data_IF_805362946095
#
_entry.id   IF_805362946095
#
_cell.length_a   1.000
_cell.length_b   1.000
_cell.length_c   1.000
_cell.angle_alpha   90.00
_cell.angle_beta   90.00
_cell.angle_gamma   90.00
#
_symmetry.space_group_name_H-M   'P 1'
#
loop_
_entity.id
_entity.type
_entity.pdbx_description
1 polymer ?
#
# COMPACT_ATOMS: atom_id res chain seq x y z
N UNK A 1 -16.59 10.73 1.38
CA UNK A 1 -15.30 10.85 2.23
C UNK A 1 -14.44 9.09 1.82
N UNK A 2 -13.21 9.81 1.39
CA UNK A 2 -12.21 7.83 1.32
C UNK A 2 -11.43 7.99 1.77
N UNK A 3 -11.08 7.13 2.75
CA UNK A 3 -9.89 7.00 3.62
C UNK A 3 -9.67 5.24 3.59
N UNK A 4 -8.24 5.24 3.72
CA UNK A 4 -7.71 3.56 4.12
C UNK A 4 -7.28 3.18 5.04
N UNK A 5 -7.63 2.29 5.99
CA UNK A 5 -7.42 2.10 7.44
C UNK A 5 -7.16 0.86 7.52
N UNK A 6 -5.42 0.42 7.24
CA UNK A 6 -5.00 -0.72 7.62
C UNK A 6 -3.85 -0.31 9.09
N UNK A 7 -3.80 -1.52 9.58
CA UNK A 7 -3.21 -1.36 11.17
C UNK A 7 -3.10 -2.20 11.66
N UNK A 8 -3.14 -3.01 12.80
CA UNK A 8 -2.51 -4.14 14.01
C UNK A 8 -3.53 -4.69 14.35
N UNK A 9 -5.01 -4.28 13.92
CA UNK A 9 -5.96 -5.35 14.58
C UNK A 9 -6.07 -6.53 13.44
N UNK A 10 -6.27 -7.52 14.22
CA UNK A 10 -6.12 -8.84 12.94
C UNK A 10 -7.97 -9.25 13.16
N UNK A 11 -7.83 -10.16 12.39
CA UNK A 11 -9.38 -11.20 12.16
C UNK A 11 -10.42 -9.98 11.25
N UNK A 12 -11.71 -10.21 11.69
CA UNK A 12 -12.53 -9.88 10.45
C UNK A 12 -12.89 -7.85 11.36
N UNK A 13 -12.72 -7.35 10.17
CA UNK A 13 -12.35 -5.88 10.80
C UNK A 13 -14.24 -5.01 9.70
N UNK A 14 -14.50 -4.95 10.78
CA UNK A 14 -16.59 -4.49 10.87
C UNK A 14 -16.21 -2.88 10.10
N UNK A 15 -17.27 -2.82 9.04
CA UNK A 15 -17.85 -1.31 8.31
C UNK A 15 -18.03 -0.66 9.66
N UNK A 16 -17.54 -0.13 10.62
CA UNK A 16 -17.86 0.47 12.02
C UNK A 16 -17.23 1.85 11.85
N UNK A 17 -17.96 3.18 12.55
CA UNK A 17 -17.14 4.39 12.50
C UNK A 17 -16.40 4.17 13.60
N UNK A 18 -14.86 5.26 13.23
CA UNK A 18 -14.09 5.70 14.40
C UNK A 18 -14.35 6.70 15.21
N UNK A 19 -14.56 7.16 16.52
CA UNK A 19 -15.08 7.61 17.39
C UNK A 19 -13.84 8.52 17.17
N UNK A 20 -13.81 9.60 17.98
CA UNK A 20 -12.99 11.14 17.94
C UNK A 20 -12.04 10.25 19.34
N UNK A 21 -10.96 10.33 19.06
CA UNK A 21 -9.75 9.85 19.76
C UNK A 21 -9.73 8.51 20.46
N UNK A 22 -10.76 7.52 19.52
CA UNK A 22 -10.22 5.74 19.70
C UNK A 22 -8.80 5.84 18.97
N UNK A 23 -8.19 4.86 19.23
CA UNK A 23 -6.97 4.66 18.64
C UNK A 23 -6.79 2.59 18.43
N UNK A 24 -6.22 2.54 17.20
CA UNK A 24 -6.52 1.22 16.92
C UNK A 24 -5.59 0.27 17.41
N UNK A 25 -4.71 0.92 18.58
CA UNK A 25 -4.25 -0.54 19.74
C UNK A 25 -4.65 -0.60 21.17
N UNK A 26 -5.61 0.99 21.44
CA UNK A 26 -6.30 1.07 22.52
C UNK A 26 -5.53 1.83 23.59
N UNK A 27 -4.10 2.57 23.31
CA UNK A 27 -3.91 4.17 24.09
C UNK A 27 -4.33 5.19 23.41
N UNK A 28 -4.58 5.37 24.77
CA UNK A 28 -5.97 6.75 24.94
C UNK A 28 -4.71 7.95 24.75
N UNK A 29 -6.01 8.71 24.68
CA UNK A 29 -5.37 10.25 24.20
C UNK A 29 -4.99 10.83 22.91
N UNK A 30 -5.72 10.00 22.12
CA UNK A 30 -5.35 10.38 20.58
C UNK A 30 -6.65 11.73 20.74
N UNK A 31 -5.78 12.84 19.92
CA UNK A 31 -6.93 13.73 19.71
C UNK A 31 -6.04 14.77 18.70
N UNK A 32 -7.09 15.01 17.55
CA UNK A 32 -6.56 15.44 16.49
C UNK A 32 -5.78 16.84 16.20
N UNK A 33 -6.61 17.57 17.40
CA UNK A 33 -5.94 19.13 17.74
C UNK A 33 -5.10 19.18 18.24
N UNK A 34 -4.96 18.15 19.35
CA UNK A 34 -3.38 17.84 20.38
C UNK A 34 -2.19 17.89 19.11
N UNK A 35 -2.10 16.37 18.18
CA UNK A 35 -1.36 16.09 17.31
C UNK A 35 -1.51 16.98 16.57
N UNK A 36 -1.69 17.93 15.88
CA UNK A 36 -1.82 19.43 15.27
C UNK A 36 -1.09 20.10 15.47
N UNK A 37 -0.70 20.41 17.07
CA UNK A 37 0.20 20.89 17.81
C UNK A 37 1.45 20.39 18.11
N UNK A 38 1.43 19.49 18.41
CA UNK A 38 2.82 19.09 18.09
C UNK A 38 3.78 18.70 16.86
N UNK A 39 3.06 18.82 15.67
CA UNK A 39 3.67 19.14 14.34
C UNK A 39 3.74 20.68 14.36
N UNK A 40 3.12 21.30 14.84
CA UNK A 40 2.91 23.09 14.65
C UNK A 40 3.98 23.18 15.83
N UNK A 41 4.52 22.71 16.77
CA UNK A 41 5.59 22.87 17.96
C UNK A 41 7.12 22.36 17.53
N UNK A 42 7.20 21.15 16.47
CA UNK A 42 8.21 20.75 16.00
C UNK A 42 8.65 21.36 15.06
N UNK A 43 7.95 21.55 14.02
CA UNK A 43 8.35 22.49 13.30
C UNK A 43 8.98 24.28 13.69
N UNK A 44 8.09 24.81 14.73
CA UNK A 44 8.69 25.81 15.56
C UNK A 44 10.45 25.78 16.08
N UNK A 45 10.28 24.49 16.98
CA UNK A 45 11.62 24.24 17.47
C UNK A 45 12.63 24.04 16.13
N UNK A 46 12.88 23.23 15.37
CA UNK A 46 13.54 23.31 13.94
C UNK A 46 13.73 23.95 12.98
N UNK A 47 12.92 25.22 12.88
CA UNK A 47 12.81 26.88 12.54
C UNK A 47 13.88 27.35 13.76
N UNK A 48 13.52 27.92 14.91
CA UNK A 48 14.78 28.04 15.81
C UNK A 48 15.85 27.47 16.03
N UNK A 49 16.12 25.99 15.63
CA UNK A 49 17.43 26.07 15.61
C UNK A 49 18.38 25.93 14.38
N UNK A 50 17.15 26.39 13.15
CA UNK A 50 17.92 27.33 11.63
C UNK A 50 18.28 25.74 10.94
N UNK A 51 17.48 24.45 11.55
CA UNK A 51 16.93 23.21 10.36
C UNK A 51 17.05 23.63 9.35
N UNK A 52 18.35 22.89 8.56
CA UNK A 52 17.90 22.99 7.00
C UNK A 52 16.80 21.86 6.39
N UNK A 53 16.21 22.52 5.37
CA UNK A 53 15.29 21.82 4.58
C UNK A 53 15.46 20.19 4.61
N UNK A 54 16.50 19.18 4.67
CA UNK A 54 16.67 18.06 4.26
C UNK A 54 16.70 17.52 5.52
N UNK A 55 16.57 18.57 6.99
CA UNK A 55 16.87 17.84 8.34
C UNK A 55 15.61 17.76 8.62
N UNK A 56 15.05 19.48 8.35
CA UNK A 56 13.36 19.37 8.49
C UNK A 56 12.54 17.87 8.24
N UNK A 57 12.90 18.05 6.83
CA UNK A 57 11.84 16.80 6.58
C UNK A 57 12.69 15.08 6.80
N UNK A 58 13.60 15.14 7.07
CA UNK A 58 13.95 13.68 8.23
C UNK A 58 13.23 13.21 9.37
N UNK A 59 13.44 14.94 10.08
CA UNK A 59 12.68 14.70 11.44
C UNK A 59 10.82 15.06 11.64
N UNK A 60 10.72 15.34 10.41
CA UNK A 60 9.30 15.26 10.60
C UNK A 60 8.80 13.75 9.91
N UNK A 61 9.21 13.73 8.87
CA UNK A 61 8.87 11.87 8.46
C UNK A 61 9.05 11.03 9.83
N UNK A 62 9.96 11.30 10.77
CA UNK A 62 10.27 10.63 12.07
C UNK A 62 9.61 10.63 13.03
N UNK A 63 9.08 11.86 12.93
CA UNK A 63 7.86 12.27 14.01
C UNK A 63 6.64 11.89 13.34
N UNK A 64 6.54 12.20 12.43
CA UNK A 64 5.03 11.31 11.92
C UNK A 64 5.12 9.95 11.89
N UNK A 65 6.06 9.16 11.63
CA UNK A 65 5.59 7.57 11.42
C UNK A 65 5.90 7.72 13.40
N UNK A 66 6.65 8.05 14.65
CA UNK A 66 6.42 7.65 15.87
C UNK A 66 4.80 7.88 16.05
N UNK A 67 4.32 8.85 15.26
CA UNK A 67 2.75 9.08 16.16
C UNK A 67 1.75 8.30 15.77
N UNK A 68 2.24 8.18 14.51
CA UNK A 68 1.08 6.80 13.48
C UNK A 68 1.16 5.79 14.52
N UNK A 69 2.79 5.46 14.59
CA UNK A 69 2.53 3.63 15.51
C UNK A 69 2.58 4.02 16.85
N UNK A 70 2.55 5.12 17.35
CA UNK A 70 2.08 5.77 19.32
C UNK A 70 0.17 4.86 19.33
N UNK A 71 -0.45 5.12 18.29
CA UNK A 71 -1.87 4.50 17.92
C UNK A 71 -2.20 3.75 17.43
N UNK A 72 -1.26 3.09 16.92
CA UNK A 72 -1.48 1.09 16.63
C UNK A 72 -1.74 1.68 14.56
N UNK A 73 -1.41 2.69 14.41
CA UNK A 73 -1.31 2.93 12.39
C UNK A 73 0.43 2.75 12.13
N UNK A 74 0.36 2.28 10.65
CA UNK A 74 2.11 1.76 10.50
C UNK A 74 2.29 2.95 9.90
N UNK A 75 1.69 3.73 9.04
CA UNK A 75 2.38 5.26 8.57
C UNK A 75 1.39 6.14 8.74
N UNK A 76 1.98 7.68 8.60
CA UNK A 76 1.24 8.90 9.15
C UNK A 76 -0.06 8.36 7.69
N UNK A 77 -0.31 8.03 6.36
CA UNK A 77 -1.00 8.22 5.66
C UNK A 77 -2.62 7.48 6.19
N UNK A 78 -2.42 6.31 6.69
CA UNK A 78 -3.52 5.30 7.23
C UNK A 78 -3.61 6.42 8.48
N UNK A 79 -2.99 6.94 9.30
CA UNK A 79 -2.86 7.80 10.79
C UNK A 79 -3.75 9.17 10.26
N UNK A 80 -3.32 10.00 9.18
CA UNK A 80 -4.13 11.24 8.83
C UNK A 80 -5.02 11.12 8.41
N UNK A 81 -5.73 9.95 7.67
CA UNK A 81 -6.81 9.28 6.78
C UNK A 81 -7.87 8.87 8.07
N UNK A 82 -7.39 8.46 8.95
CA UNK A 82 -8.31 8.38 9.93
C UNK A 82 -8.66 8.88 10.73
N UNK A 83 -8.05 9.86 11.61
CA UNK A 83 -7.96 11.05 12.17
C UNK A 83 -9.49 12.28 11.40
N UNK A 84 -8.86 12.26 10.13
CA UNK A 84 -9.93 12.83 9.13
C UNK A 84 -11.65 12.19 9.11
N UNK A 85 -11.47 11.37 9.05
CA UNK A 85 -12.81 10.31 9.48
C UNK A 85 -13.02 10.42 10.74
N UNK A 86 -12.67 10.86 11.67
CA UNK A 86 -13.26 10.59 13.26
C UNK A 86 -13.56 12.06 13.43
N UNK A 87 -12.76 13.42 12.81
CA UNK A 87 -13.29 14.83 12.69
C UNK A 87 -14.86 14.48 11.80
N UNK A 88 -14.53 14.19 10.71
CA UNK A 88 -15.66 14.22 9.62
C UNK A 88 -17.31 13.85 10.65
N UNK A 89 -16.77 12.79 10.96
CA UNK A 89 -17.76 11.88 11.95
C UNK A 89 -18.84 12.87 12.52
N UNK A 90 -17.83 13.23 13.53
CA UNK A 90 -17.71 13.99 14.46
C UNK A 90 -18.87 15.31 14.47
N UNK A 91 -18.36 15.91 13.43
CA UNK A 91 -18.83 17.19 12.76
C UNK A 91 -20.28 17.27 12.08
N UNK A 92 -20.63 16.31 11.81
CA UNK A 92 -21.65 16.14 10.48
C UNK A 92 -22.71 15.17 11.67
N UNK A 93 -22.69 14.70 12.43
CA UNK A 93 -23.51 14.11 13.23
C UNK A 93 -24.57 13.35 12.77
N UNK A 94 -25.78 12.86 12.99
CA UNK A 94 -26.19 11.85 11.94
C UNK A 94 -27.41 12.67 11.55
N UNK A 95 -27.53 13.42 11.18
CA UNK A 95 -28.69 14.46 10.72
C UNK A 95 -28.30 15.06 9.15
N UNK A 96 -27.50 14.82 8.57
CA UNK A 96 -26.60 14.58 7.26
C UNK A 96 -25.91 13.61 6.59
N UNK A 97 -26.25 13.53 5.33
CA UNK A 97 -25.90 12.04 4.50
C UNK A 97 -24.11 12.33 4.72
N UNK A 98 -23.71 10.85 5.42
CA UNK A 98 -22.47 10.87 5.59
C UNK A 98 -22.15 9.30 4.69
N UNK A 99 -21.66 9.70 3.24
CA UNK A 99 -20.77 8.30 3.09
C UNK A 99 -19.06 8.00 3.35
N UNK A 100 -18.48 7.05 4.09
CA UNK A 100 -17.48 6.89 3.94
C UNK A 100 -16.70 5.55 3.22
N UNK A 101 -16.33 5.65 2.18
CA UNK A 101 -15.61 4.45 1.09
C UNK A 101 -14.44 4.24 1.99
N UNK A 102 -13.95 3.12 2.03
CA UNK A 102 -12.77 2.07 2.47
C UNK A 102 -12.22 1.78 1.61
N UNK A 103 -11.90 1.72 0.55
CA UNK A 103 -11.01 1.09 -0.28
C UNK A 103 -9.43 0.49 0.13
N UNK A 104 -9.80 -1.04 -0.04
CA UNK A 104 -8.11 -1.68 0.02
C UNK A 104 -6.89 -0.99 -1.11
N UNK A 105 -5.95 -2.04 -0.87
CA UNK A 105 -5.12 -1.72 -2.12
C UNK A 105 -5.43 -1.41 -3.32
N UNK A 106 -5.37 -0.49 -3.76
CA UNK A 106 -6.00 0.19 -4.73
C UNK A 106 -4.76 0.04 -6.27
N UNK A 107 -4.91 -1.12 -7.36
CA UNK A 107 -4.31 -1.61 -8.29
C UNK A 107 -4.86 -0.62 -10.01
N UNK A 108 -4.49 -0.91 -11.05
CA UNK A 108 -4.85 -0.78 -12.09
C UNK A 108 -6.61 -0.72 -12.23
N UNK A 109 -6.80 -0.58 -13.60
CA UNK A 109 -8.50 -0.63 -13.45
C UNK A 109 -8.55 -1.95 -13.92
N UNK A 110 -9.60 -2.45 -14.26
CA UNK A 110 -9.94 -3.86 -14.43
C UNK A 110 -10.68 -3.74 -15.86
N UNK A 111 -11.24 -2.55 -16.51
CA UNK A 111 -12.20 -2.66 -17.58
C UNK A 111 -12.00 -1.25 -18.08
N UNK A 112 -12.33 0.11 -17.06
CA UNK A 112 -12.78 1.03 -17.65
C UNK A 112 -11.32 2.44 -16.57
N UNK A 113 -10.82 3.34 -17.53
CA UNK A 113 -11.20 4.12 -18.98
C UNK A 113 -10.38 2.90 -19.93
N UNK A 114 -9.77 2.15 -19.76
CA UNK A 114 -9.20 0.71 -20.54
C UNK A 114 -8.27 0.10 -19.05
N UNK A 115 -8.40 -1.81 -19.70
CA UNK A 115 -7.66 -2.52 -18.76
C UNK A 115 -6.14 -1.62 -18.88
N UNK A 116 -5.72 -2.43 -16.78
CA UNK A 116 -4.38 -1.68 -17.02
C UNK A 116 -3.94 0.32 -16.55
N UNK A 117 -4.69 0.31 -16.62
CA UNK A 117 -4.55 2.08 -16.76
C UNK A 117 -4.50 2.18 -14.91
N UNK A 118 -2.76 3.22 -15.11
CA UNK A 118 -3.00 3.16 -13.81
C UNK A 118 -2.35 4.88 -13.73
N UNK A 119 -2.41 5.66 -13.03
CA UNK A 119 -1.46 6.79 -12.59
C UNK A 119 -0.16 6.30 -12.00
N UNK A 120 1.10 6.77 -12.39
CA UNK A 120 2.19 6.08 -11.78
C UNK A 120 2.56 5.28 -11.06
N UNK A 121 3.41 4.86 -10.38
CA UNK A 121 3.96 3.70 -9.40
C UNK A 121 3.39 3.82 -8.03
N UNK A 122 2.21 2.84 -8.10
CA UNK A 122 1.38 2.93 -6.52
C UNK A 122 1.92 1.92 -6.00
N UNK A 123 1.94 1.74 -4.79
CA UNK A 123 1.56 0.65 -3.53
C UNK A 123 2.59 -0.84 -4.07
N UNK A 124 1.87 -1.84 -4.59
CA UNK A 124 2.50 -3.16 -5.03
C UNK A 124 3.25 -3.17 -6.53
N UNK A 125 2.88 -2.15 -7.23
CA UNK A 125 3.82 -1.72 -8.87
C UNK A 125 4.91 -1.52 -8.11
N UNK A 126 5.63 -0.98 -7.17
CA UNK A 126 6.84 -0.65 -6.74
C UNK A 126 7.89 -2.30 -6.33
N UNK A 127 7.15 -3.10 -6.14
CA UNK A 127 7.23 -4.71 -5.94
C UNK A 127 7.80 -5.27 -7.07
N UNK A 128 6.87 -5.07 -8.41
CA UNK A 128 6.98 -5.52 -9.57
C UNK A 128 7.85 -4.84 -10.10
N UNK A 129 8.05 -3.47 -9.90
CA UNK A 129 9.18 -3.00 -10.41
C UNK A 129 10.66 -3.04 -10.52
N UNK A 130 10.72 -3.42 -8.98
CA UNK A 130 11.94 -3.79 -7.74
C UNK A 130 12.28 -4.83 -8.40
N UNK A 131 11.29 -6.14 -8.53
CA UNK A 131 11.67 -7.47 -9.02
C UNK A 131 11.93 -7.39 -10.58
N UNK A 132 11.07 -6.57 -11.48
CA UNK A 132 11.32 -6.96 -12.97
C UNK A 132 12.66 -6.43 -13.07
N UNK A 133 13.13 -5.15 -12.93
CA UNK A 133 14.17 -4.09 -12.88
C UNK A 133 15.44 -4.97 -12.54
N UNK A 134 15.48 -6.61 -11.77
CA UNK A 134 16.11 -7.43 -11.30
C UNK A 134 17.01 -6.57 -9.96
N UNK A 135 16.58 -5.29 -9.20
CA UNK A 135 16.79 -4.85 -7.97
C UNK A 135 16.49 -5.41 -6.81
N UNK A 136 15.36 -6.31 -6.69
CA UNK A 136 15.34 -7.33 -5.64
C UNK A 136 14.88 -8.38 -5.78
N UNK A 137 16.07 -9.14 -4.95
CA UNK A 137 16.21 -10.72 -5.19
C UNK A 137 15.51 -11.37 -3.87
N UNK A 138 15.48 -10.50 -2.80
CA UNK A 138 14.65 -11.12 -1.39
C UNK A 138 14.08 -9.76 -1.42
N UNK A 139 12.86 -10.14 -0.43
CA UNK A 139 11.80 -9.53 0.50
C UNK A 139 11.57 -10.35 1.26
N UNK A 140 10.86 -9.27 2.65
CA UNK A 140 9.98 -9.89 3.88
C UNK A 140 8.81 -9.96 3.22
N UNK A 141 8.14 -10.83 4.34
CA UNK A 141 6.52 -10.93 4.05
C UNK A 141 5.86 -12.84 4.23
N UNK A 142 5.46 -12.66 4.96
CA UNK A 142 4.51 -13.77 5.38
C UNK A 142 3.42 -14.28 3.50
N UNK A 143 4.27 -15.24 3.01
CA UNK A 143 3.54 -15.93 1.82
C UNK A 143 1.98 -16.09 1.65
N UNK A 144 1.95 -17.01 2.94
CA UNK A 144 0.20 -17.56 3.47
C UNK A 144 -0.61 -15.71 3.66
N UNK A 145 -0.07 -14.69 4.09
CA UNK A 145 -0.73 -13.27 3.97
C UNK A 145 -1.64 -12.53 2.99
N UNK A 146 -2.79 -12.43 2.88
CA UNK A 146 -4.13 -12.29 2.37
C UNK A 146 -3.74 -11.08 2.36
N UNK A 147 -3.42 -10.90 0.35
CA UNK A 147 -3.72 -9.58 0.31
C UNK A 147 -4.73 -8.49 -0.10
N UNK A 148 -4.85 -7.72 0.43
CA UNK A 148 -6.41 -7.27 -0.08
C UNK A 148 -6.26 -6.04 -0.92
N UNK A 149 -6.68 -6.47 -2.36
CA UNK A 149 -6.70 -5.43 -3.54
C UNK A 149 -7.65 -5.41 -4.21
N UNK A 150 -8.03 -4.47 -4.86
CA UNK A 150 -9.52 -3.87 -5.72
C UNK A 150 -9.03 -2.82 -7.07
N UNK A 151 -9.29 -3.34 -8.22
CA UNK A 151 -9.38 -2.70 -9.12
C UNK A 151 -9.77 -1.38 -9.14
N UNK A 152 -9.04 -0.20 -9.89
CA UNK A 152 -9.36 1.37 -9.33
C UNK A 152 -10.66 1.87 -9.93
N UNK A 153 -11.20 1.06 -10.92
CA UNK A 153 -12.57 1.42 -11.40
C UNK A 153 -13.82 0.83 -10.92
N UNK A 154 -13.49 -0.35 -10.23
CA UNK A 154 -14.34 -0.99 -9.02
C UNK A 154 -14.63 0.02 -8.00
N UNK A 155 -13.79 0.85 -7.47
CA UNK A 155 -13.76 1.63 -6.07
C UNK A 155 -14.79 2.92 -6.98
N UNK A 156 -14.54 3.56 -8.39
CA UNK A 156 -15.24 4.66 -8.60
C UNK A 156 -16.72 4.09 -8.56
N UNK A 157 -16.75 2.77 -9.09
CA UNK A 157 -18.03 2.96 -9.55
C UNK A 157 -19.01 2.63 -7.73
N UNK A 158 -18.44 1.71 -6.98
CA UNK A 158 -18.79 1.79 -5.75
C UNK A 158 -19.25 3.33 -4.76
N UNK A 159 -17.98 4.13 -5.92
CA UNK A 159 -18.71 5.52 -4.89
C UNK A 159 -19.70 6.16 -5.47
N UNK A 160 -20.02 5.88 -6.68
CA UNK A 160 -21.29 6.32 -7.57
C UNK A 160 -22.17 5.85 -7.47
N UNK A 161 -22.35 4.60 -7.29
CA UNK A 161 -23.62 3.94 -6.25
C UNK A 161 -24.07 3.88 -4.98
N UNK A 162 -22.97 4.08 -4.61
CA UNK A 162 -22.63 4.57 -2.74
C UNK A 162 -23.60 6.60 -2.81
N UNK A 163 -23.02 7.45 -3.84
CA UNK A 163 -24.20 8.41 -3.98
C UNK A 163 -25.22 8.46 -4.20
N UNK A 164 -25.47 7.85 -4.93
CA UNK A 164 -27.12 7.48 -5.85
C UNK A 164 -27.64 7.20 -4.89
N UNK A 165 -27.42 5.66 -4.07
CA UNK A 165 -28.38 5.11 -2.97
C UNK A 165 -28.63 5.94 -1.98
N UNK A 166 -27.54 7.13 -1.07
CA UNK A 166 -27.75 7.76 -0.28
C UNK A 166 -27.79 9.09 -0.35
N UNK A 167 -28.21 9.77 -1.67
CA UNK A 167 -28.01 11.43 -1.69
C UNK A 167 -29.32 11.89 -0.41
N UNK A 168 -30.35 11.53 -0.09
CA UNK A 168 -31.50 11.71 0.37
C UNK A 168 -31.39 11.52 1.68
N UNK A 169 -30.58 9.76 2.29
CA UNK A 169 -31.08 9.70 3.59
C UNK A 169 -29.88 10.02 4.37
N UNK A 170 -30.57 10.65 5.18
CA UNK A 170 -29.48 10.60 5.98
C UNK A 170 -28.96 9.70 7.35
N UNK A 171 -27.90 9.96 7.90
CA UNK A 171 -27.23 9.18 8.48
C UNK A 171 -25.95 8.60 7.94
N UNK A 172 -25.15 7.87 8.54
CA UNK A 172 -23.74 7.42 8.55
C UNK A 172 -23.64 5.94 7.57
N UNK A 173 -22.90 6.41 6.52
CA UNK A 173 -22.65 4.62 5.87
C UNK A 173 -21.58 4.75 5.30
N UNK A 174 -20.76 3.63 5.56
CA UNK A 174 -19.41 2.66 5.58
C UNK A 174 -19.35 1.52 5.12
N UNK A 175 -18.50 1.85 3.58
CA UNK A 175 -18.42 0.32 2.89
C UNK A 175 -16.70 0.40 2.97
N UNK A 176 -16.32 -0.55 2.71
CA UNK A 176 -14.89 -1.25 2.77
C UNK A 176 -15.20 -1.39 1.29
N UNK A 177 -14.45 -1.55 0.62
CA UNK A 177 -14.21 -1.74 -0.63
C UNK A 177 -13.10 -2.58 -1.13
N UNK A 178 -12.86 -3.80 -0.72
CA UNK A 178 -11.87 -4.59 -0.93
C UNK A 178 -12.11 -6.34 -1.65
N UNK A 179 -11.62 -6.74 -1.39
CA UNK A 179 -10.87 -8.75 -1.70
C UNK A 179 -11.33 -9.73 -1.01
N UNK A 180 -10.64 -9.41 -0.16
CA UNK A 180 -9.94 -10.58 1.10
C UNK A 180 -11.11 -11.46 1.16
N UNK A 181 -12.72 -10.87 1.66
CA UNK A 181 -13.69 -11.94 1.98
C UNK A 181 -14.30 -12.68 0.70
N UNK A 182 -14.30 -11.73 -0.07
CA UNK A 182 -15.64 -12.52 -1.42
C UNK A 182 -14.49 -12.66 -2.30
N UNK A 183 -13.44 -12.61 -3.01
CA UNK A 183 -12.20 -13.31 -3.27
C UNK A 183 -10.38 -13.07 -3.23
N UNK A 184 -10.43 -13.75 -2.21
CA UNK A 184 -8.94 -13.97 -1.41
C UNK A 184 -7.74 -14.06 -2.29
N UNK A 185 -6.93 -13.52 -2.21
CA UNK A 185 -5.89 -13.74 -2.89
C UNK A 185 -4.17 -13.75 -1.93
N UNK A 186 -3.74 -14.85 -1.91
CA UNK A 186 -2.57 -15.01 -1.20
C UNK A 186 -1.05 -14.36 -1.92
N UNK A 187 -0.63 -13.77 -1.45
CA UNK A 187 0.93 -13.13 -1.51
C UNK A 187 1.98 -14.07 -1.98
N UNK A 188 2.28 -15.27 -1.86
CA UNK A 188 2.49 -16.40 -2.45
C UNK A 188 2.56 -16.42 -4.12
N UNK A 189 0.65 -16.26 -4.36
CA UNK A 189 -0.09 -16.16 -5.69
C UNK A 189 0.71 -15.20 -6.28
N UNK A 190 0.66 -14.18 -6.10
CA UNK A 190 1.03 -12.39 -6.35
C UNK A 190 2.49 -12.92 -6.94
N UNK A 191 3.40 -13.60 -6.08
CA UNK A 191 4.86 -13.83 -6.35
C UNK A 191 5.32 -14.79 -7.70
N UNK A 192 4.34 -16.01 -8.21
CA UNK A 192 4.37 -16.72 -8.68
C UNK A 192 3.90 -16.45 -9.71
N UNK A 193 2.95 -15.62 -10.06
CA UNK A 193 2.14 -14.83 -11.61
C UNK A 193 3.03 -13.83 -11.45
N UNK A 194 3.99 -13.07 -10.77
CA UNK A 194 4.83 -12.01 -10.97
C UNK A 194 6.03 -12.70 -11.96
N UNK A 195 6.80 -13.75 -11.16
CA UNK A 195 7.96 -14.26 -11.81
C UNK A 195 7.70 -14.87 -13.22
N UNK A 196 6.38 -15.41 -13.05
CA UNK A 196 6.25 -16.15 -14.42
C UNK A 196 5.89 -14.90 -15.49
N UNK A 197 5.32 -14.28 -15.57
CA UNK A 197 5.21 -12.89 -16.26
C UNK A 197 6.74 -12.62 -16.67
N UNK A 198 7.83 -11.81 -15.62
CA UNK A 198 9.02 -11.42 -16.42
C UNK A 198 9.72 -12.43 -16.47
N UNK A 199 10.17 -13.92 -16.46
CA UNK A 199 10.70 -14.92 -16.60
C UNK A 199 9.62 -14.75 -18.08
N UNK A 200 9.09 -14.83 -18.88
CA UNK A 200 8.20 -14.82 -20.65
C UNK A 200 8.75 -13.11 -20.53
N UNK A 201 8.86 -12.63 -20.26
CA UNK A 201 9.02 -10.85 -20.74
C UNK A 201 9.92 -9.65 -20.17
N UNK A 202 11.02 -10.63 -20.18
CA UNK A 202 11.72 -9.64 -19.36
C UNK A 202 12.20 -8.65 -19.36
N UNK A 203 12.55 -7.68 -18.48
CA UNK A 203 12.59 -6.13 -18.64
C UNK A 203 13.64 -5.94 -19.87
N UNK A 204 13.67 -5.00 -20.39
CA UNK A 204 14.67 -4.78 -21.36
C UNK A 204 15.75 -3.88 -20.55
N UNK A 205 16.49 -3.43 -20.23
CA UNK A 205 17.46 -2.53 -19.67
C UNK A 205 17.99 -1.63 -20.80
N UNK A 206 18.53 -0.83 -19.66
CA UNK A 206 19.19 0.72 -20.47
C UNK A 206 20.00 0.35 -21.75
N UNK A 207 20.83 -0.94 -21.68
CA UNK A 207 21.99 -1.16 -22.42
C UNK A 207 21.23 -2.11 -23.87
N UNK A 208 19.95 -2.46 -23.74
CA UNK A 208 19.09 -3.18 -24.43
C UNK A 208 19.39 -4.83 -24.13
N UNK A 209 19.66 -5.14 -23.11
CA UNK A 209 19.64 -6.49 -22.73
C UNK A 209 18.68 -6.62 -21.97
N UNK A 210 18.00 -8.40 -21.97
CA UNK A 210 16.99 -8.71 -20.42
C UNK A 210 17.54 -8.53 -19.37
N UNK A 211 16.78 -8.27 -18.70
CA UNK A 211 17.27 -8.94 -17.10
C UNK A 211 16.58 -9.83 -16.58
N UNK A 212 17.40 -10.63 -16.78
CA UNK A 212 17.34 -12.15 -15.95
C UNK A 212 16.78 -12.12 -14.55
N UNK A 213 15.50 -12.24 -14.11
CA UNK A 213 14.88 -12.76 -12.52
C UNK A 213 15.04 -14.00 -12.32
N UNK A 214 15.39 -14.33 -10.97
CA UNK A 214 15.12 -15.59 -10.42
C UNK A 214 14.18 -15.26 -9.15
N UNK A 215 14.16 -16.94 -8.51
CA UNK A 215 13.17 -16.57 -7.59
C UNK A 215 13.32 -15.76 -6.84
N UNK A 216 12.34 -15.17 -6.03
CA UNK A 216 12.91 -14.61 -4.92
C UNK A 216 12.72 -15.01 -3.75
N UNK A 217 13.80 -14.97 -2.69
CA UNK A 217 14.02 -15.30 -1.48
C UNK A 217 13.05 -14.35 -0.41
N UNK A 218 11.98 -14.79 -0.36
CA UNK A 218 11.13 -14.31 1.07
C UNK A 218 10.81 -14.70 2.18
N UNK A 219 11.79 -13.90 3.60
CA UNK A 219 12.08 -14.51 4.83
C UNK A 219 10.60 -13.82 5.40
N UNK A 220 10.29 -14.73 6.23
CA UNK A 220 8.52 -14.32 7.37
C UNK A 220 9.15 -13.84 8.52
N UNK A 221 10.42 -13.31 9.00
CA UNK A 221 10.43 -12.80 10.13
C UNK A 221 11.54 -11.36 9.92
N UNK A 222 11.74 -10.23 10.75
CA UNK A 222 12.78 -9.41 10.37
C UNK A 222 14.26 -10.10 11.02
N UNK A 223 13.70 -11.51 11.68
CA UNK A 223 15.46 -11.52 12.19
C UNK A 223 16.31 -11.97 11.31
N UNK A 224 15.08 -12.91 10.49
CA UNK A 224 16.25 -13.87 9.30
C UNK A 224 16.25 -12.83 8.32
N UNK A 225 15.49 -12.08 8.04
CA UNK A 225 15.46 -11.25 6.49
C UNK A 225 16.89 -10.18 7.39
N UNK A 226 17.02 -9.55 8.58
CA UNK A 226 18.25 -9.12 8.82
C UNK A 226 19.60 -9.87 8.71
N UNK A 227 19.86 -10.97 9.14
CA UNK A 227 20.49 -12.23 9.20
C UNK A 227 20.84 -12.28 7.81
N UNK A 228 20.00 -12.57 6.80
CA UNK A 228 20.10 -12.84 5.39
C UNK A 228 20.65 -11.62 4.64
N UNK A 229 20.46 -10.20 5.15
CA UNK A 229 21.03 -9.22 4.28
C UNK A 229 22.24 -8.81 4.82
N UNK A 230 22.45 -9.20 6.10
CA UNK A 230 23.95 -9.16 6.67
C UNK A 230 25.04 -9.71 6.19
N UNK A 231 24.95 -11.33 6.13
CA UNK A 231 25.36 -12.33 5.84
C UNK A 231 25.28 -12.21 3.72
N UNK A 232 24.60 -11.89 3.01
CA UNK A 232 24.59 -11.84 1.64
C UNK A 232 24.91 -10.92 0.85
N UNK A 233 24.36 -9.68 1.29
CA UNK A 233 25.02 -8.38 0.88
C UNK A 233 25.17 -7.28 1.89
N UNK A 234 25.56 -6.74 2.99
CA UNK A 234 26.08 -6.18 3.26
C UNK A 234 27.97 -6.49 4.00
N UNK A 235 27.89 -7.12 4.28
CA UNK A 235 29.45 -8.37 4.56
C UNK A 235 30.07 -8.30 3.18
N UNK A 236 29.81 -9.00 2.17
CA UNK A 236 30.41 -8.72 0.52
C UNK A 236 30.29 -6.97 0.14
N UNK A 237 29.60 -5.87 0.65
CA UNK A 237 29.73 -4.58 0.47
C UNK A 237 30.62 -3.93 1.08
N UNK A 238 31.30 -4.34 2.58
CA UNK A 238 31.98 -3.69 3.02
C UNK A 238 33.53 -4.51 2.61
N UNK A 239 33.06 -5.95 2.34
CA UNK A 239 34.15 -5.81 1.46
C UNK A 239 35.30 -5.31 0.13
N UNK A 240 33.78 -4.92 -0.74
CA UNK A 240 33.77 -4.60 -1.79
C UNK A 240 34.53 -3.11 -1.22
N UNK A 241 34.30 -2.56 -0.44
CA UNK A 241 34.55 -0.65 0.27
C UNK A 241 36.11 -0.79 0.19
N UNK A 242 36.87 -2.08 1.07
CA UNK A 242 37.81 -2.10 1.22
C UNK A 242 38.66 -2.15 -0.04
N UNK A 243 38.28 -2.80 -0.86
CA UNK A 243 38.73 -3.41 -1.78
C UNK A 243 38.81 -2.23 -3.13
N UNK A 244 37.94 -1.61 -3.29
CA UNK A 244 37.76 -0.11 -3.78
C UNK A 244 38.45 0.99 -3.59
N UNK A 245 38.77 0.70 -2.61
CA UNK A 245 39.85 2.63 -1.62
C UNK A 245 41.17 1.42 -1.74
N UNK A 246 41.67 0.31 -1.71
CA UNK A 246 42.78 -0.38 -2.02
C UNK A 246 43.20 -0.16 -3.50
N UNK A 247 42.18 -0.16 -4.38
CA UNK A 247 42.50 -0.14 -5.95
C UNK A 247 42.04 1.57 -6.28
N UNK A 248 42.39 2.73 -5.84
CA UNK A 248 41.92 3.41 -5.86
C UNK A 248 40.61 4.27 -6.66
N UNK A 249 39.76 3.85 -6.59
CA UNK A 249 38.39 3.88 -6.50
C UNK A 249 37.74 3.21 -7.66
N UNK A 250 38.75 2.60 -8.18
CA UNK A 250 38.37 1.83 -9.35
C UNK A 250 37.05 0.87 -9.67
N UNK A 251 36.43 0.59 -8.43
CA UNK A 251 34.87 -0.35 -8.21
C UNK A 251 33.74 0.56 -7.82
N UNK A 252 33.86 2.35 -7.82
CA UNK A 252 33.40 2.52 -7.31
C UNK A 252 32.14 2.91 -7.75
N UNK A 253 31.41 3.05 -9.10
CA UNK A 253 30.54 2.34 -9.72
C UNK A 253 29.72 1.20 -9.27
N UNK A 254 30.59 0.01 -9.43
CA UNK A 254 29.69 -1.03 -8.82
C UNK A 254 29.03 -0.93 -7.52
N UNK A 255 30.13 -0.19 -6.12
CA UNK A 255 29.78 -0.38 -4.89
C UNK A 255 28.63 0.41 -4.74
N UNK A 256 28.58 1.51 -5.46
CA UNK A 256 27.59 2.63 -5.46
C UNK A 256 25.88 1.97 -6.10
N UNK A 257 25.89 0.85 -7.29
CA UNK A 257 25.07 0.66 -7.97
C UNK A 257 24.54 -0.19 -6.79
N UNK A 258 25.55 -1.42 -5.88
CA UNK A 258 24.86 -2.69 -4.97
C UNK A 258 24.11 -1.67 -3.93
N UNK A 259 25.10 -0.74 -3.32
CA UNK A 259 24.65 0.29 -2.02
C UNK A 259 23.25 0.61 -2.26
N UNK A 260 22.94 1.38 -3.53
CA UNK A 260 21.75 1.47 -3.98
C UNK A 260 20.60 0.90 -3.82
N UNK A 261 20.98 -0.44 -4.25
CA UNK A 261 19.77 -1.93 -4.28
C UNK A 261 19.62 -1.92 -3.20
N UNK A 262 20.37 -2.57 -2.52
CA UNK A 262 20.08 -2.79 -0.76
C UNK A 262 19.64 -1.72 0.22
N UNK A 263 19.86 -0.25 -0.31
CA UNK A 263 18.77 0.39 0.36
C UNK A 263 17.49 0.49 -0.34
N UNK A 264 17.36 0.54 -1.49
CA UNK A 264 16.21 0.38 -2.14
C UNK A 264 15.44 -1.16 -1.32
N UNK A 265 15.96 -2.31 -1.17
CA UNK A 265 15.15 -3.28 -1.08
C UNK A 265 14.73 -2.67 1.30
N UNK A 266 15.93 -2.39 1.69
CA UNK A 266 15.22 -1.92 2.76
C UNK A 266 14.13 -0.92 2.90
N UNK A 267 14.20 0.30 1.88
CA UNK A 267 13.12 0.89 1.80
C UNK A 267 11.44 0.10 1.55
N UNK A 268 11.48 -0.21 0.42
CA UNK A 268 10.55 -1.28 0.15
C UNK A 268 9.55 -2.63 1.64
N UNK A 269 10.86 -2.68 2.29
CA UNK A 269 10.76 -3.79 3.19
C UNK A 269 10.01 -2.40 4.64
N UNK A 270 10.41 -1.47 4.95
CA UNK A 270 10.06 -0.64 5.53
C UNK A 270 8.92 -0.44 5.25
N UNK A 271 8.50 0.42 3.83
CA UNK A 271 6.81 0.31 3.56
C UNK A 271 5.97 -0.75 3.62
N UNK A 272 6.37 -1.89 3.34
CA UNK A 272 5.21 -2.99 2.97
C UNK A 272 5.30 -4.39 4.29
N UNK A 273 6.45 -4.31 5.20
CA UNK A 273 6.12 -4.84 5.92
C UNK A 273 5.03 -4.84 7.18
N UNK A 274 4.23 -3.74 7.25
CA UNK A 274 2.99 -4.05 7.94
C UNK A 274 2.20 -4.52 7.26
N UNK A 275 1.69 -4.25 5.98
CA UNK A 275 0.81 -5.00 5.16
C UNK A 275 1.13 -6.91 4.80
N UNK A 276 2.31 -6.77 4.75
CA UNK A 276 2.71 -8.23 4.50
C UNK A 276 2.90 -9.48 5.47
N UNK A 277 2.37 -8.84 6.72
CA UNK A 277 2.33 -9.38 7.96
C UNK A 277 0.84 -8.96 8.60
N UNK A 278 0.06 -8.12 7.76
CA UNK A 278 -1.20 -7.67 8.49
C UNK A 278 -2.45 -9.55 8.28
N UNK A 279 -2.72 -9.29 9.52
CA UNK A 279 -4.20 -10.68 9.31
C UNK A 279 -5.02 -10.42 9.84
N UNK A 280 -5.51 -8.81 9.51
CA UNK A 280 -6.74 -8.58 9.26
C UNK A 280 -7.62 -8.71 7.97
N UNK A 281 -8.92 -8.81 7.94
CA UNK A 281 -9.48 -9.28 6.93
C UNK A 281 -10.88 -7.99 6.85
N UNK A 282 -10.78 -7.36 5.55
CA UNK A 282 -11.97 -6.35 5.70
C UNK A 282 -13.39 -6.48 5.39
N UNK A 283 -14.69 -6.58 6.43
CA UNK A 283 -15.80 -7.26 6.56
C UNK A 283 -16.28 -6.58 4.73
N UNK A 284 -16.89 -6.93 4.08
CA UNK A 284 -17.47 -6.15 2.83
C UNK A 284 -18.56 -6.12 3.13
N UNK A 285 -19.76 -6.60 3.90
CA UNK A 285 -21.35 -6.89 3.91
C UNK A 285 -22.08 -5.77 3.45
N UNK A 286 -21.77 -4.28 3.95
CA UNK A 286 -22.78 -3.54 3.50
C UNK A 286 -22.50 -3.13 2.21
N UNK A 287 -21.13 -3.39 1.73
CA UNK A 287 -21.02 -2.74 0.27
C UNK A 287 -21.85 -4.25 -0.86
N UNK A 288 -21.59 -5.26 -0.03
CA UNK A 288 -22.41 -6.26 -0.54
C UNK A 288 -24.33 -6.09 -0.83
N UNK A 289 -24.26 -5.28 0.16
CA UNK A 289 -26.04 -4.84 0.60
C UNK A 289 -26.00 -3.88 -0.59
N UNK A 290 -25.25 -3.05 -0.52
CA UNK A 290 -25.45 -1.86 -2.11
C UNK A 290 -25.70 -2.43 -3.03
N UNK A 291 -24.24 -3.13 -3.23
CA UNK A 291 -24.74 -4.15 -4.92
C UNK A 291 -25.61 -4.49 -5.21
N UNK A 292 -25.95 -5.47 -4.48
CA UNK A 292 -27.48 -6.22 -4.82
C UNK A 292 -28.50 -5.44 -4.67
N UNK A 293 -28.51 -3.99 -3.78
CA UNK A 293 -30.02 -3.13 -4.14
C UNK A 293 -29.97 -2.34 -5.12
N UNK A 294 -28.69 -1.74 -5.75
CA UNK A 294 -28.52 -1.57 -7.02
C UNK A 294 -28.92 -2.55 -8.23
N UNK A 295 -28.68 -3.72 -7.82
CA UNK A 295 -29.01 -4.52 -9.29
C UNK A 295 -30.72 -4.46 -9.53
N UNK A 296 -31.12 -5.23 -8.11
CA UNK A 296 -32.65 -4.53 -7.93
C UNK A 296 -33.18 -3.32 -8.04
N UNK A 297 -32.48 -2.40 -8.17
CA UNK A 297 -33.36 -1.24 -8.52
C UNK A 297 -33.10 -0.37 -10.00
N UNK A 298 -32.94 -1.55 -11.04
CA UNK A 298 -32.80 -1.51 -12.93
C UNK A 298 -31.43 -0.78 -12.84
N UNK A 299 -30.12 -0.62 -11.75
CA UNK A 299 -28.75 -0.08 -12.11
C UNK A 299 -28.19 -0.50 -13.10
N UNK A 300 -27.49 -0.28 -13.98
CA UNK A 300 -26.38 -1.04 -15.23
C UNK A 300 -25.80 -1.63 -14.34
N UNK A 301 -25.41 -2.52 -14.22
CA UNK A 301 -24.51 -2.73 -13.45
C UNK A 301 -22.97 -4.05 -14.14
N UNK A 302 -23.63 -3.64 -15.67
CA UNK A 302 -22.70 -4.05 -16.56
C UNK A 302 -21.41 -3.08 -16.61
N UNK A 303 -22.21 -1.70 -16.33
CA UNK A 303 -21.40 -0.18 -16.44
C UNK A 303 -20.50 0.20 -15.70
N UNK A 304 -21.41 -0.43 -13.94
CA UNK A 304 -21.34 0.01 -12.57
C UNK A 304 -20.75 -1.21 -12.08
N UNK A 305 -20.55 -1.94 -12.72
CA UNK A 305 -19.58 -3.46 -11.74
C UNK A 305 -18.82 -2.77 -10.57
N UNK A 306 -19.21 -3.39 -9.63
CA UNK A 306 -17.52 -3.39 -8.74
C UNK A 306 -18.18 -4.91 -7.75
N UNK A 307 -18.18 -5.93 -8.08
CA UNK A 307 -18.32 -7.15 -7.78
C UNK A 307 -16.85 -7.77 -7.52
N UNK A 308 -15.98 -7.83 -6.98
CA UNK A 308 -14.66 -8.41 -6.76
C UNK A 308 -14.51 -10.31 -7.23
N UNK A 309 -15.60 -11.09 -7.29
CA UNK A 309 -15.58 -12.09 -7.79
C UNK A 309 -15.73 -12.31 -9.03
N UNK A 310 -15.56 -11.27 -9.96
CA UNK A 310 -15.88 -11.64 -11.72
C UNK A 310 -14.06 -11.59 -11.33
N UNK A 311 -13.17 -11.13 -10.62
CA UNK A 311 -11.95 -11.17 -10.92
C UNK A 311 -11.12 -12.53 -10.89
N UNK A 312 -10.63 -12.86 -12.36
CA UNK A 312 -9.63 -14.05 -12.34
C UNK A 312 -8.51 -13.09 -11.63
N UNK A 313 -7.64 -13.28 -11.04
CA UNK A 313 -6.21 -12.73 -10.42
C UNK A 313 -5.61 -13.25 -11.11
N UNK A 314 -5.22 -14.36 -11.64
CA UNK A 314 -3.88 -14.46 -12.58
C UNK A 314 -4.38 -14.30 -13.61
N UNK A 315 -5.48 -14.09 -14.30
CA UNK A 315 -5.75 -13.63 -15.59
C UNK A 315 -5.40 -11.76 -15.53
N UNK A 316 -5.62 -11.18 -14.49
CA UNK A 316 -5.74 -9.89 -13.74
C UNK A 316 -4.38 -9.34 -13.74
N UNK A 317 -3.45 -10.40 -12.78
CA UNK A 317 -2.12 -9.93 -13.05
C UNK A 317 -1.35 -9.99 -13.96
N UNK A 318 -1.68 -10.90 -14.52
CA UNK A 318 -0.40 -11.79 -15.80
C UNK A 318 -0.77 -10.79 -17.01
N UNK A 319 -2.12 -10.54 -17.50
CA UNK A 319 -2.55 -9.86 -19.03
C UNK A 319 -2.81 -8.44 -18.63
N UNK A 320 -3.62 -7.76 -17.38
CA UNK A 320 -3.88 -6.64 -17.33
C UNK A 320 -3.13 -5.62 -16.67
N UNK A 321 -2.86 -5.99 -15.17
CA UNK A 321 -2.09 -5.08 -13.93
C UNK A 321 -0.38 -5.23 -14.53
N UNK A 322 0.36 -5.90 -14.20
CA UNK A 322 1.52 -6.17 -14.67
C UNK A 322 1.92 -5.44 -16.10
N UNK A 323 1.46 -5.91 -16.53
CA UNK A 323 1.52 -5.40 -18.63
C UNK A 323 1.22 -3.61 -18.59
N UNK A 324 -0.22 -4.04 -17.69
CA UNK A 324 -0.40 -2.36 -17.39
C UNK A 324 0.71 -1.06 -16.81
N UNK A 325 1.13 -1.55 -15.99
CA UNK A 325 2.51 -0.89 -15.13
C UNK A 325 3.62 -0.67 -16.00
N UNK A 326 3.56 -1.76 -16.77
CA UNK A 326 5.22 -2.23 -17.48
C UNK A 326 5.17 -0.70 -18.75
N UNK A 327 4.10 -0.83 -19.04
CA UNK A 327 3.20 0.21 -20.30
C UNK A 327 2.99 1.47 -19.94
N UNK A 328 2.61 1.73 -19.08
CA UNK A 328 2.33 3.44 -18.59
C UNK A 328 3.17 3.80 -17.76
N UNK A 329 3.96 3.75 -16.78
CA UNK A 329 4.47 3.65 -15.51
C UNK A 329 5.79 3.90 -15.65
N UNK A 330 6.34 2.80 -16.67
CA UNK A 330 7.97 2.60 -16.20
C UNK A 330 8.41 3.08 -17.60
N UNK A 331 8.06 4.72 -17.33
CA UNK A 331 8.68 5.52 -18.24
C UNK A 331 10.46 6.05 -17.97
#
# INVERSE_FOLDING_TARGET
>A
MITYVAGERSGLILETSYKLGESLNGTQGLDPYVEKKVVADKLKELRAENASPEVTKIAMKALGIQRARKYGWPNTYVFTKTMGEMLIGDMMGTNMPLVTIRPTIITSTYKEPFPGWAEGVRTIDSLAVGYGTGKLSCFLGNPATLIDVIPADMVVNAILVAIVAHANQPGEHIYNIGSSVANPLEFSRVQDIGQTYFINHPWIGKDGKPVIVGKITVLNTMDRFQKYMELRYLIPLKGLQLVNVACCQYFQGVYINLYRKIKFVYRLVELYAPYLFFEGIFDDMNTEKLRMAAEQGDAEMDLFYFDPKIINWEDYFSKTHIPGIVKYVFK
#
